data_IF_072455533926
#
_entry.id   IF_072455533926
#
_cell.length_a   1.000
_cell.length_b   1.000
_cell.length_c   1.000
_cell.angle_alpha   90.00
_cell.angle_beta   90.00
_cell.angle_gamma   90.00
#
_symmetry.space_group_name_H-M   'P 1'
#
loop_
_entity.id
_entity.type
_entity.pdbx_description
1 polymer ?
#
# COMPACT_ATOMS: atom_id res chain seq x y z
N UNK A 1 8.17 -7.51 1.51
CA UNK A 1 6.83 -8.90 1.98
C UNK A 1 7.62 -9.92 0.52
N UNK A 2 7.78 -9.62 -0.28
CA UNK A 2 8.04 -11.05 -1.22
C UNK A 2 9.49 -11.05 -1.20
N UNK A 3 10.59 -10.17 -1.37
CA UNK A 3 11.65 -10.51 -0.76
C UNK A 3 12.21 -11.56 0.73
N UNK A 4 11.28 -10.79 1.65
CA UNK A 4 10.88 -11.49 3.03
C UNK A 4 10.70 -13.10 3.00
N UNK A 5 9.52 -13.35 2.14
CA UNK A 5 9.02 -14.35 1.75
C UNK A 5 9.96 -15.58 1.22
N UNK A 6 10.53 -14.78 0.32
CA UNK A 6 11.46 -15.92 -0.50
C UNK A 6 12.83 -16.38 0.11
N UNK A 7 12.83 -15.36 0.99
CA UNK A 7 14.65 -15.23 1.74
C UNK A 7 14.05 -16.40 2.77
N UNK A 8 12.86 -16.32 3.89
CA UNK A 8 12.57 -17.64 4.55
C UNK A 8 12.57 -18.72 4.20
N UNK A 9 11.29 -18.90 1.89
CA UNK A 9 11.14 -20.17 1.73
C UNK A 9 12.94 -20.62 1.62
N UNK A 10 14.01 -19.96 1.39
CA UNK A 10 15.01 -20.61 1.03
C UNK A 10 15.90 -20.87 2.49
N UNK A 11 15.40 -20.41 2.96
CA UNK A 11 16.52 -20.79 4.84
C UNK A 11 15.58 -22.43 5.12
N UNK A 12 14.34 -22.81 5.00
CA UNK A 12 13.43 -23.78 4.91
C UNK A 12 14.39 -24.80 3.89
N UNK A 13 14.56 -24.81 2.33
CA UNK A 13 14.96 -25.37 1.26
C UNK A 13 15.97 -24.97 0.84
N UNK A 14 17.32 -25.21 1.59
CA UNK A 14 18.38 -24.63 1.17
C UNK A 14 18.74 -25.05 -0.15
N UNK A 15 17.80 -25.87 -1.33
CA UNK A 15 18.17 -26.10 -2.62
C UNK A 15 17.19 -25.31 -3.07
N UNK A 16 16.57 -24.45 -3.23
CA UNK A 16 15.54 -23.72 -3.72
C UNK A 16 16.49 -22.62 -3.59
N UNK A 17 16.53 -22.30 -5.50
CA UNK A 17 17.31 -20.47 -5.60
C UNK A 17 16.18 -19.81 -6.11
N UNK A 18 15.96 -18.57 -5.63
CA UNK A 18 15.33 -17.75 -6.23
C UNK A 18 16.11 -16.54 -6.25
N UNK A 19 15.56 -15.47 -6.88
CA UNK A 19 16.17 -14.15 -7.12
C UNK A 19 14.72 -13.43 -6.96
N UNK A 20 14.73 -12.12 -5.71
CA UNK A 20 13.68 -10.80 -5.98
C UNK A 20 14.68 -9.71 -6.32
N UNK A 21 13.85 -9.01 -8.05
CA UNK A 21 14.30 -7.71 -8.04
C UNK A 21 13.27 -6.74 -7.62
N UNK A 22 13.91 -5.93 -7.55
CA UNK A 22 13.03 -4.03 -7.61
C UNK A 22 12.65 -3.65 -8.42
N UNK A 23 11.24 -2.75 -8.70
CA UNK A 23 10.97 -2.35 -9.74
C UNK A 23 9.20 -1.58 -9.69
N UNK A 24 8.67 -1.12 -10.67
CA UNK A 24 7.55 -1.03 -10.31
C UNK A 24 6.34 -1.97 -11.08
N UNK A 25 5.30 -2.01 -10.28
CA UNK A 25 3.89 -3.14 -10.76
C UNK A 25 4.26 -2.80 -12.84
N UNK A 26 4.27 -1.97 -13.22
CA UNK A 26 4.34 -2.03 -15.17
C UNK A 26 5.46 -2.72 -15.24
N UNK A 27 6.70 -2.47 -14.37
CA UNK A 27 8.17 -3.24 -14.95
C UNK A 27 7.59 -4.98 -14.68
N UNK A 28 7.68 -4.86 -13.28
CA UNK A 28 7.38 -6.80 -12.94
C UNK A 28 6.36 -7.55 -14.16
N UNK A 29 4.60 -6.37 -14.11
CA UNK A 29 4.24 -6.81 -15.60
C UNK A 29 4.92 -6.97 -16.71
N UNK A 30 5.55 -5.91 -17.31
CA UNK A 30 5.81 -6.36 -18.22
C UNK A 30 7.01 -7.60 -18.65
N UNK A 31 8.10 -7.74 -17.73
CA UNK A 31 8.78 -8.76 -17.06
C UNK A 31 7.95 -9.78 -17.66
N UNK A 32 6.84 -10.19 -16.69
CA UNK A 32 6.10 -11.38 -17.09
C UNK A 32 5.26 -11.92 -18.42
N UNK A 33 4.93 -10.81 -18.82
CA UNK A 33 4.14 -10.44 -20.38
C UNK A 33 5.43 -10.96 -20.90
N UNK A 34 7.06 -10.69 -21.11
CA UNK A 34 8.00 -11.11 -21.99
C UNK A 34 8.68 -12.36 -21.60
N UNK A 35 7.89 -13.30 -20.63
CA UNK A 35 8.62 -14.51 -19.68
C UNK A 35 9.98 -14.51 -19.54
N UNK A 36 10.44 -13.16 -18.54
CA UNK A 36 11.88 -13.21 -18.29
C UNK A 36 11.83 -13.45 -17.03
N UNK A 37 10.63 -13.52 -15.96
CA UNK A 37 10.61 -13.80 -14.84
C UNK A 37 9.07 -14.62 -14.58
N UNK A 38 9.51 -15.54 -13.51
CA UNK A 38 8.39 -16.69 -13.04
C UNK A 38 7.13 -16.47 -12.53
N UNK A 39 7.66 -15.24 -11.94
CA UNK A 39 6.47 -14.08 -11.18
C UNK A 39 6.98 -13.07 -11.61
N UNK A 40 5.79 -12.27 -11.53
CA UNK A 40 5.40 -10.53 -11.02
C UNK A 40 4.32 -10.23 -10.32
N UNK A 41 5.31 -9.21 -9.12
CA UNK A 41 4.62 -8.92 -8.24
C UNK A 41 4.07 -7.37 -8.62
N UNK A 42 3.03 -6.90 -8.45
CA UNK A 42 2.20 -5.87 -8.24
C UNK A 42 1.71 -5.26 -7.36
N UNK A 43 1.50 -4.19 -7.31
CA UNK A 43 0.47 -3.36 -6.11
C UNK A 43 -0.82 -2.71 -6.50
N UNK A 44 -0.98 -3.68 -8.28
CA UNK A 44 -2.24 -3.22 -8.67
C UNK A 44 -2.69 -4.50 -9.63
N UNK A 45 -3.83 -4.15 -10.28
CA UNK A 45 -4.55 -5.46 -10.52
C UNK A 45 -3.54 -4.97 -11.99
N UNK A 46 -3.62 -6.17 -13.04
CA UNK A 46 -3.23 -6.08 -14.68
C UNK A 46 -4.53 -5.42 -15.41
N UNK A 47 -4.21 -4.51 -15.96
CA UNK A 47 -5.10 -4.31 -17.51
C UNK A 47 -5.40 -4.99 -18.12
N UNK A 48 -6.55 -5.17 -18.85
CA UNK A 48 -7.06 -6.35 -19.89
C UNK A 48 -6.31 -5.92 -20.45
N UNK A 49 -5.47 -4.79 -21.17
CA UNK A 49 -4.30 -4.82 -22.46
C UNK A 49 -3.04 -5.84 -22.23
N UNK A 50 -2.70 -5.59 -20.74
CA UNK A 50 -1.56 -6.30 -20.58
C UNK A 50 -1.66 -7.88 -20.19
N UNK A 51 -3.45 -8.12 -20.15
CA UNK A 51 -3.70 -9.63 -19.86
C UNK A 51 -3.45 -9.88 -21.70
N UNK A 52 -4.04 -9.14 -22.88
CA UNK A 52 -4.24 -9.40 -24.30
C UNK A 52 -2.75 -9.61 -24.60
N UNK A 53 -2.22 -8.65 -24.26
CA UNK A 53 -0.70 -9.00 -24.62
C UNK A 53 0.26 -10.22 -24.37
N UNK A 54 -0.46 -10.46 -22.97
CA UNK A 54 0.55 -11.56 -22.33
C UNK A 54 -0.26 -13.43 -23.17
N UNK A 55 -1.36 -13.02 -23.41
CA UNK A 55 -2.06 -13.97 -24.49
C UNK A 55 -1.35 -13.70 -25.77
N UNK A 56 -1.20 -12.68 -26.62
CA UNK A 56 -0.46 -13.23 -27.87
C UNK A 56 1.15 -13.36 -27.94
N UNK A 57 1.37 -13.31 -26.79
CA UNK A 57 2.71 -14.12 -26.30
C UNK A 57 2.62 -15.96 -26.10
N UNK A 58 1.95 -16.24 -26.13
CA UNK A 58 1.17 -17.60 -25.93
C UNK A 58 1.59 -17.94 -23.92
N UNK A 59 0.81 -16.99 -23.36
CA UNK A 59 1.16 -16.99 -21.73
C UNK A 59 -0.04 -16.41 -21.37
N UNK A 60 -0.69 -17.67 -20.45
CA UNK A 60 -2.28 -17.55 -19.66
C UNK A 60 -1.31 -17.02 -18.45
N UNK A 61 -1.88 -15.74 -17.90
CA UNK A 61 -1.72 -15.31 -16.87
C UNK A 61 -2.49 -15.63 -15.59
N UNK A 62 -2.26 -16.17 -14.03
CA UNK A 62 -3.25 -15.92 -12.92
C UNK A 62 -2.85 -15.52 -12.00
N UNK A 63 -3.62 -15.02 -11.96
CA UNK A 63 -3.54 -13.61 -10.68
C UNK A 63 -3.80 -14.69 -9.52
N UNK A 64 -2.50 -14.25 -8.31
CA UNK A 64 -2.76 -14.85 -6.92
C UNK A 64 -2.77 -13.65 -6.11
N UNK A 65 -3.59 -13.22 -5.19
CA UNK A 65 -3.77 -12.13 -4.40
C UNK A 65 -3.25 -12.51 -3.27
N UNK A 66 -1.70 -11.79 -2.78
CA UNK A 66 -1.17 -12.49 -1.73
C UNK A 66 -1.22 -11.57 -0.56
N UNK A 67 -1.62 -10.48 -0.08
CA UNK A 67 -2.09 -9.50 0.70
C UNK A 67 -3.22 -8.45 0.14
N UNK A 68 -3.10 -7.52 1.36
CA UNK A 68 -4.13 -6.41 0.89
C UNK A 68 -2.89 -4.72 1.72
N UNK A 69 -2.60 -3.45 1.06
CA UNK A 69 -2.49 -2.63 1.80
C UNK A 69 -3.47 -1.74 2.25
N UNK A 70 -3.43 -1.21 3.27
CA UNK A 70 -4.32 -0.55 3.33
C UNK A 70 -3.71 0.95 4.39
N UNK A 71 -3.68 1.91 4.11
CA UNK A 71 -3.16 3.47 4.20
C UNK A 71 -3.93 4.02 5.29
N UNK A 72 -3.91 4.22 6.69
CA UNK A 72 -4.97 4.71 7.72
C UNK A 72 -4.39 5.97 7.88
N UNK A 73 -5.26 6.86 7.75
CA UNK A 73 -4.81 8.18 8.17
C UNK A 73 -5.19 8.34 9.66
N UNK A 74 -3.75 8.77 9.99
CA UNK A 74 -3.69 9.20 11.47
C UNK A 74 -3.06 10.87 11.67
N UNK A 75 -3.40 11.40 12.83
CA UNK A 75 -3.52 12.33 13.67
C UNK A 75 -2.81 12.80 14.75
N UNK A 76 -2.35 13.11 15.76
CA UNK A 76 -2.09 13.54 17.27
C UNK A 76 -3.66 13.06 17.74
N UNK A 77 -3.02 12.22 19.40
CA UNK A 77 -4.39 11.63 19.96
C UNK A 77 -5.41 13.10 20.33
N UNK A 78 -5.01 14.05 20.58
CA UNK A 78 -5.36 15.22 20.99
C UNK A 78 -6.52 16.22 19.95
N UNK A 79 -6.26 15.66 18.73
CA UNK A 79 -7.03 16.47 17.35
C UNK A 79 -8.83 15.52 17.73
N UNK A 80 -9.81 16.40 17.51
CA UNK A 80 -10.90 16.36 17.85
C UNK A 80 -11.82 15.77 16.87
N UNK A 81 -10.93 16.15 15.33
CA UNK A 81 -11.69 15.18 13.85
C UNK A 81 -11.49 13.95 14.33
N UNK A 82 -12.68 12.83 14.03
CA UNK A 82 -12.88 11.46 13.85
C UNK A 82 -12.77 11.02 12.36
N UNK A 83 -13.24 11.97 11.60
CA UNK A 83 -13.51 11.55 9.87
C UNK A 83 -13.08 12.64 9.15
N UNK A 84 -12.50 12.54 8.09
CA UNK A 84 -12.17 12.67 6.99
C UNK A 84 -13.48 11.96 5.88
N UNK A 85 -13.66 13.37 5.01
CA UNK A 85 -14.34 12.77 3.40
C UNK A 85 -13.46 12.76 2.74
N UNK A 86 -13.08 11.86 1.53
CA UNK A 86 -11.60 11.56 0.51
C UNK A 86 -11.55 12.92 0.09
N UNK A 87 -12.74 14.34 -0.31
CA UNK A 87 -12.62 15.05 -0.94
C UNK A 87 -11.35 16.21 0.22
N UNK A 88 -12.01 16.49 1.36
CA UNK A 88 -11.31 16.60 2.45
C UNK A 88 -9.85 16.67 2.70
N UNK A 89 -9.64 15.10 2.63
CA UNK A 89 -8.25 14.65 2.97
C UNK A 89 -7.33 15.23 1.83
N UNK A 90 -7.87 15.35 0.54
CA UNK A 90 -7.26 15.30 -0.60
C UNK A 90 -6.73 16.77 -0.86
N UNK A 91 -7.58 18.13 0.01
CA UNK A 91 -7.68 19.44 -0.27
C UNK A 91 -6.85 19.95 0.71
N UNK A 92 -6.69 18.70 1.85
CA UNK A 92 -5.29 18.76 3.13
C UNK A 92 -4.06 19.08 2.45
N UNK A 93 -4.14 17.90 1.68
CA UNK A 93 -2.77 17.19 1.00
C UNK A 93 -2.05 17.91 0.23
N UNK A 94 -2.87 18.70 -1.21
CA UNK A 94 -2.88 19.56 -1.50
C UNK A 94 -2.73 21.46 -1.14
N UNK A 95 -2.84 21.12 -0.07
CA UNK A 95 -2.41 22.59 0.26
C UNK A 95 -3.44 23.92 0.45
N UNK A 96 -5.15 23.11 -0.33
CA UNK A 96 -6.31 23.92 -0.52
C UNK A 96 -6.48 24.21 1.47
N UNK A 97 -7.07 23.45 2.24
CA UNK A 97 -7.77 23.10 3.82
C UNK A 97 -6.12 23.70 4.50
N UNK A 98 -5.84 24.16 5.28
CA UNK A 98 -4.88 24.81 6.30
C UNK A 98 -4.90 24.80 7.89
N UNK A 99 -5.99 24.65 7.89
CA UNK A 99 -6.52 25.06 9.29
C UNK A 99 -7.50 23.84 10.10
N UNK A 100 -7.54 23.23 11.03
CA UNK A 100 -8.82 22.03 11.61
C UNK A 100 -9.67 22.79 12.14
N UNK A 101 -9.68 24.01 11.76
CA UNK A 101 -11.17 25.13 12.47
C UNK A 101 -12.15 25.17 11.05
N UNK A 102 -11.57 24.80 9.58
CA UNK A 102 -12.14 24.54 8.40
C UNK A 102 -12.95 23.23 8.55
N UNK A 103 -12.49 22.15 9.20
CA UNK A 103 -13.46 21.31 9.25
C UNK A 103 -14.14 20.84 10.81
N UNK A 104 -14.07 22.06 11.64
CA UNK A 104 -14.93 22.06 12.49
C UNK A 104 -14.25 21.25 14.14
N UNK A 105 -12.79 21.03 13.83
CA UNK A 105 -11.51 21.34 15.13
C UNK A 105 -11.47 22.48 15.52
N UNK A 106 -10.13 22.53 16.26
CA UNK A 106 -9.53 23.48 16.68
C UNK A 106 -9.17 24.87 15.75
N UNK A 107 -8.26 25.97 16.18
CA UNK A 107 -7.88 26.96 15.59
C UNK A 107 -6.62 26.82 16.04
N UNK A 108 -6.00 25.39 14.51
CA UNK A 108 -4.69 25.26 14.50
C UNK A 108 -4.20 24.97 13.23
N UNK A 109 -3.53 25.39 12.69
CA UNK A 109 -2.59 25.20 11.53
C UNK A 109 -2.49 23.64 11.53
N UNK A 110 -2.74 23.14 10.06
CA UNK A 110 -2.54 22.12 9.57
C UNK A 110 -1.03 21.61 9.07
N UNK A 111 -0.35 20.56 9.82
CA UNK A 111 1.15 20.47 9.48
C UNK A 111 0.77 19.07 8.88
N UNK A 112 0.87 18.96 7.39
CA UNK A 112 1.08 17.84 6.72
C UNK A 112 2.43 17.07 6.29
N UNK A 113 2.12 15.89 6.41
CA UNK A 113 3.28 14.94 6.64
C UNK A 113 3.29 13.89 5.85
N UNK A 114 3.94 13.94 4.85
CA UNK A 114 4.14 12.25 3.68
C UNK A 114 5.14 11.66 4.29
N UNK A 115 5.11 10.10 3.42
CA UNK A 115 6.45 9.76 3.14
C UNK A 115 7.06 9.94 2.16
N UNK A 116 8.80 10.08 1.95
CA UNK A 116 9.45 10.43 0.63
C UNK A 116 9.43 9.63 -0.52
N UNK A 117 9.70 10.48 -1.35
CA UNK A 117 9.51 9.95 -3.16
C UNK A 117 9.39 8.18 -3.08
N UNK A 118 10.53 7.68 -2.34
CA UNK A 118 10.95 6.37 -2.60
C UNK A 118 9.67 5.07 -2.05
N UNK A 119 9.00 5.81 -1.37
CA UNK A 119 7.72 5.21 -0.96
C UNK A 119 6.61 4.49 -1.56
N UNK A 120 6.31 3.18 -1.94
CA UNK A 120 5.14 2.70 -2.62
C UNK A 120 4.09 3.43 -2.05
N UNK A 121 3.67 3.38 -0.67
CA UNK A 121 3.34 3.82 0.40
C UNK A 121 2.67 5.33 -0.25
N UNK A 122 3.63 6.47 -0.43
CA UNK A 122 4.11 7.85 -1.07
C UNK A 122 2.95 7.92 -2.54
N UNK A 123 3.33 6.81 -3.60
CA UNK A 123 3.30 6.73 -4.66
C UNK A 123 2.23 6.73 -4.96
N UNK A 124 1.55 5.24 -3.96
CA UNK A 124 -0.10 5.22 -3.86
C UNK A 124 -1.09 6.21 -3.45
N UNK A 125 -0.73 6.90 -2.31
CA UNK A 125 -1.11 7.82 -1.93
C UNK A 125 -1.31 9.09 -2.56
N UNK A 126 -0.60 9.45 -3.47
CA UNK A 126 -0.45 10.58 -4.72
C UNK A 126 -1.41 10.34 -5.78
N UNK A 127 -1.29 9.13 -6.53
CA UNK A 127 -1.82 8.51 -7.32
C UNK A 127 -3.09 8.43 -6.52
N UNK A 128 -3.63 7.47 -5.37
CA UNK A 128 -5.09 7.59 -5.77
C UNK A 128 -6.21 8.58 -4.73
N UNK A 129 -5.25 9.22 -4.05
CA UNK A 129 -5.96 10.27 -3.01
C UNK A 129 -5.86 11.54 -3.85
N UNK A 130 -4.91 12.42 -4.27
CA UNK A 130 -4.38 13.81 -4.63
C UNK A 130 -5.00 13.79 -6.19
N UNK A 131 -4.77 12.49 -7.02
CA UNK A 131 -4.94 12.32 -8.61
C UNK A 131 -5.86 11.61 -8.84
N UNK A 132 -7.08 11.51 -8.02
CA UNK A 132 -8.14 10.63 -8.20
C UNK A 132 -8.36 9.61 -9.04
N UNK A 133 -6.98 8.67 -8.67
CA UNK A 133 -7.03 7.40 -9.24
C UNK A 133 -5.97 7.61 -10.73
N UNK A 134 -5.72 9.03 -11.08
CA UNK A 134 -5.53 9.55 -12.51
C UNK A 134 -3.26 8.83 -12.36
N UNK A 135 -3.25 7.63 -12.43
CA UNK A 135 -1.34 7.93 -13.05
C UNK A 135 -0.66 9.04 -13.09
N UNK A 136 -1.34 10.03 -14.29
CA UNK A 136 -0.62 11.12 -14.88
C UNK A 136 -1.05 12.41 -14.38
N UNK A 137 -2.15 12.18 -13.55
CA UNK A 137 -2.38 13.77 -12.64
C UNK A 137 -1.35 14.55 -12.48
N UNK A 138 -1.93 15.63 -12.69
CA UNK A 138 -0.40 16.65 -12.07
C UNK A 138 -0.66 17.39 -10.34
N UNK A 139 -1.88 17.01 -10.30
CA UNK A 139 -1.89 17.36 -8.49
C UNK A 139 -0.88 16.61 -7.84
N UNK A 140 -0.18 17.66 -7.18
CA UNK A 140 0.78 17.29 -6.35
C UNK A 140 1.24 17.46 -4.92
N UNK A 141 1.59 16.96 -3.88
CA UNK A 141 1.37 17.76 -2.11
C UNK A 141 1.82 18.93 -2.38
N UNK A 142 0.88 19.88 -1.54
CA UNK A 142 1.29 21.04 -1.18
C UNK A 142 2.65 21.48 -0.61
N UNK A 143 3.26 22.48 -0.88
CA UNK A 143 4.58 22.81 -0.84
C UNK A 143 5.22 22.81 0.86
N UNK A 144 3.92 23.70 1.44
CA UNK A 144 4.92 23.15 2.87
C UNK A 144 4.51 21.57 3.34
N UNK A 145 4.51 20.57 2.98
CA UNK A 145 4.28 19.17 3.17
C UNK A 145 5.71 18.77 3.72
N UNK A 146 5.93 17.97 4.66
CA UNK A 146 6.78 17.19 5.10
C UNK A 146 7.22 16.06 4.47
N UNK A 147 8.69 15.36 4.23
CA UNK A 147 8.32 14.44 4.26
C UNK A 147 9.63 13.48 4.78
N UNK A 148 9.18 11.84 4.90
CA UNK A 148 9.85 11.45 5.98
C UNK A 148 10.00 9.80 5.77
N UNK A 149 11.34 9.24 6.04
CA UNK A 149 12.01 8.29 5.40
C UNK A 149 10.73 7.11 5.88
N UNK A 150 10.12 6.90 7.30
CA UNK A 150 9.72 5.83 7.73
C UNK A 150 8.76 6.05 8.66
N UNK A 151 8.09 5.05 8.89
CA UNK A 151 6.68 4.99 9.79
C UNK A 151 6.84 5.38 10.94
N UNK A 152 7.82 4.96 11.50
CA UNK A 152 8.36 5.27 12.73
C UNK A 152 8.56 6.94 13.47
N UNK A 153 9.40 7.21 11.97
CA UNK A 153 9.43 8.73 12.25
C UNK A 153 8.09 9.84 12.02
N UNK A 154 7.06 9.24 11.06
CA UNK A 154 6.05 9.95 10.86
C UNK A 154 5.14 9.86 12.58
N UNK A 155 5.21 8.13 13.06
CA UNK A 155 4.09 8.24 14.52
C UNK A 155 5.15 9.22 15.34
N UNK A 156 6.74 9.50 15.21
CA UNK A 156 7.00 10.07 16.37
C UNK A 156 6.73 11.85 16.44
N UNK A 157 6.44 12.31 14.92
CA UNK A 157 6.20 13.44 14.64
C UNK A 157 4.59 13.42 14.91
N UNK A 158 3.65 12.93 14.52
CA UNK A 158 2.15 12.81 14.96
C UNK A 158 2.05 12.94 16.21
N UNK A 159 2.73 11.89 17.55
CA UNK A 159 2.88 12.35 19.02
C UNK A 159 3.23 13.52 19.41
N UNK A 160 3.77 14.31 18.67
CA UNK A 160 4.77 15.13 19.33
C UNK A 160 3.95 16.48 18.99
N UNK A 161 3.21 16.57 17.80
CA UNK A 161 2.74 17.76 17.19
C UNK A 161 1.26 17.86 16.78
N UNK A 162 0.47 18.38 17.83
CA UNK A 162 -0.68 18.78 17.83
C UNK A 162 -1.82 18.61 16.63
N UNK A 163 -1.17 19.70 15.82
CA UNK A 163 -1.51 19.70 14.42
C UNK A 163 -1.45 19.44 13.04
N UNK A 164 -0.50 18.04 13.47
CA UNK A 164 -0.27 17.06 12.68
C UNK A 164 -1.02 16.35 11.91
N UNK A 165 -1.34 16.30 10.53
CA UNK A 165 -1.85 14.57 10.21
C UNK A 165 -0.80 14.07 8.90
N UNK A 166 -0.78 12.45 8.71
CA UNK A 166 -0.36 11.82 7.90
C UNK A 166 -1.22 10.70 7.95
N UNK A 167 -0.22 9.42 7.14
CA UNK A 167 -0.62 7.84 6.93
C UNK A 167 -0.01 7.54 7.15
N UNK A 168 0.11 6.24 7.70
CA UNK A 168 0.87 5.16 7.93
C UNK A 168 0.80 3.47 7.20
N UNK A 169 0.83 2.39 6.62
CA UNK A 169 0.24 1.21 6.46
C UNK A 169 -0.34 0.72 7.47
N UNK A 170 -1.89 0.14 7.39
CA UNK A 170 -2.50 -0.49 8.04
C UNK A 170 -1.72 -1.59 9.62
N UNK A 171 -0.67 -2.48 9.03
CA UNK A 171 -0.19 -2.78 10.14
C UNK A 171 1.16 -2.18 11.15
N UNK A 172 1.02 -0.92 10.83
CA UNK A 172 2.08 -0.03 11.61
C UNK A 172 1.30 1.04 12.83
N UNK A 173 0.12 0.67 12.38
CA UNK A 173 -1.17 1.36 13.53
C UNK A 173 -0.96 0.79 15.14
N UNK A 174 -0.68 2.02 16.13
CA UNK A 174 -0.40 1.46 17.51
C UNK A 174 -1.43 2.41 18.42
N UNK A 175 -1.09 2.37 19.54
CA UNK A 175 -2.05 3.23 20.31
C UNK A 175 -1.53 4.65 20.73
N UNK A 176 -0.38 5.03 19.72
CA UNK A 176 0.77 5.98 19.71
C UNK A 176 -0.02 7.40 19.36
N UNK A 177 -0.87 6.98 18.30
CA UNK A 177 -1.41 7.85 17.25
C UNK A 177 -3.04 8.01 17.24
N UNK A 178 -3.92 8.90 16.62
CA UNK A 178 -5.21 8.32 16.16
C UNK A 178 -5.29 8.37 14.54
N UNK A 179 -5.80 7.15 14.55
CA UNK A 179 -6.57 6.85 13.36
C UNK A 179 -7.82 7.69 13.51
N UNK A 180 -8.09 8.18 12.02
CA UNK A 180 -9.55 8.73 11.58
C UNK A 180 -10.01 8.17 10.19
N UNK A 181 -11.57 8.01 10.55
CA UNK A 181 -12.23 7.13 9.53
C UNK A 181 -12.16 7.90 8.33
N UNK A 182 -12.41 7.35 7.08
CA UNK A 182 -12.48 7.98 5.59
C UNK A 182 -14.04 8.01 5.17
N UNK A 183 -14.50 8.68 4.83
CA UNK A 183 -15.98 8.70 4.18
C UNK A 183 -16.57 7.83 5.47
N UNK A 184 -16.62 8.32 6.55
CA UNK A 184 -17.26 7.30 7.79
C UNK A 184 -16.82 5.87 8.22
N UNK A 185 -15.68 5.42 7.21
CA UNK A 185 -15.33 3.81 6.88
C UNK A 185 -13.65 3.88 7.69
N UNK A 186 -14.10 3.24 8.51
CA UNK A 186 -12.30 2.55 9.74
C UNK A 186 -11.89 1.71 8.73
N UNK A 187 -10.68 2.48 9.01
CA UNK A 187 -9.54 1.47 8.51
C UNK A 187 -9.23 0.08 9.20
N UNK A 188 -9.68 -1.06 8.91
CA UNK A 188 -9.20 -2.51 9.85
C UNK A 188 -9.33 -3.35 9.20
N UNK A 189 -8.91 -4.53 9.64
CA UNK A 189 -8.99 -5.65 8.51
C UNK A 189 -10.34 -5.77 7.89
N UNK A 190 -11.35 -6.18 8.25
CA UNK A 190 -12.75 -6.31 7.66
C UNK A 190 -13.10 -5.37 6.65
N UNK A 191 -12.72 -4.43 6.53
CA UNK A 191 -13.39 -3.44 5.81
C UNK A 191 -12.17 -3.11 4.93
N UNK A 192 -10.93 -3.82 4.61
CA UNK A 192 -10.49 -3.78 3.73
C UNK A 192 -10.49 -5.00 2.84
N UNK A 193 -10.47 -6.19 3.78
CA UNK A 193 -11.10 -7.35 2.93
C UNK A 193 -11.96 -7.01 1.97
N UNK A 194 -13.34 -6.52 2.46
CA UNK A 194 -14.63 -6.53 1.87
C UNK A 194 -14.55 -5.07 1.22
N UNK A 195 -13.17 -4.37 0.72
CA UNK A 195 -12.83 -3.90 -0.37
C UNK A 195 -13.82 -2.57 -0.06
N UNK A 196 -14.20 -1.93 1.67
CA UNK A 196 -14.97 -0.76 1.74
C UNK A 196 -14.54 0.11 2.34
N UNK A 197 -13.36 0.27 3.04
CA UNK A 197 -12.49 1.34 3.05
C UNK A 197 -11.41 1.87 2.00
N UNK A 198 -11.60 2.81 1.60
CA UNK A 198 -11.32 3.62 -0.16
C UNK A 198 -10.23 4.01 -0.40
N UNK A 199 -9.34 3.94 1.08
CA UNK A 199 -7.48 3.83 0.90
C UNK A 199 -7.25 2.47 0.65
N UNK A 200 -7.37 1.25 0.12
CA UNK A 200 -6.68 -0.02 0.61
C UNK A 200 -6.66 -0.41 -1.02
N UNK A 201 -5.61 -1.25 -1.50
CA UNK A 201 -5.32 -2.11 -2.38
C UNK A 201 -4.86 -3.86 -2.25
N UNK A 202 -5.30 -4.57 -3.25
CA UNK A 202 -4.77 -5.78 -3.33
C UNK A 202 -3.02 -5.77 -3.63
N UNK A 203 -2.61 -6.91 -2.99
CA UNK A 203 -0.52 -7.27 -3.70
C UNK A 203 -1.09 -8.39 -4.20
N UNK A 204 -0.29 -8.18 -5.36
CA UNK A 204 -0.26 -9.81 -6.40
C UNK A 204 0.60 -10.18 -6.78
N UNK A 205 0.66 -11.61 -6.90
CA UNK A 205 1.87 -12.52 -7.69
C UNK A 205 0.61 -12.56 -8.89
N UNK A 206 1.99 -12.62 -9.97
CA UNK A 206 1.27 -12.80 -11.77
C UNK A 206 2.17 -14.19 -11.96
N UNK A 207 1.14 -15.44 -12.34
CA UNK A 207 2.26 -16.40 -12.48
C UNK A 207 1.64 -16.94 -13.84
N UNK A 208 2.52 -17.83 -14.62
CA UNK A 208 1.36 -18.76 -15.62
C UNK A 208 0.27 -19.23 -14.69
N UNK A 209 -0.58 -19.84 -15.28
CA UNK A 209 -1.55 -20.41 -15.27
C UNK A 209 -1.45 -21.57 -14.96
N UNK A 210 -0.58 -22.64 -15.13
CA UNK A 210 0.36 -23.53 -14.59
C UNK A 210 1.46 -23.75 -14.42
N UNK A 211 1.83 -24.06 -13.32
CA UNK A 211 3.15 -23.64 -12.21
C UNK A 211 3.54 -24.65 -11.61
N UNK A 212 4.35 -24.85 -11.83
CA UNK A 212 5.57 -26.26 -11.12
C UNK A 212 6.60 -26.19 -10.55
N UNK A 213 6.86 -27.19 -9.88
CA UNK A 213 8.42 -27.27 -9.01
C UNK A 213 8.73 -25.98 -8.54
N UNK A 214 10.09 -25.13 -8.60
CA UNK A 214 9.65 -24.16 -7.27
C UNK A 214 8.90 -22.90 -7.33
N UNK A 215 8.77 -22.52 -8.31
CA UNK A 215 7.57 -21.21 -8.96
C UNK A 215 6.21 -21.89 -7.53
N UNK A 216 5.61 -22.83 -7.97
CA UNK A 216 4.50 -23.71 -7.29
C UNK A 216 4.85 -24.00 -5.82
N UNK A 217 5.69 -24.32 -5.64
CA UNK A 217 6.34 -24.25 -4.10
C UNK A 217 5.83 -23.02 -3.46
N UNK A 218 6.51 -22.19 -3.54
CA UNK A 218 6.93 -20.58 -3.31
C UNK A 218 5.53 -19.90 -3.01
N UNK A 219 4.82 -20.36 -3.97
CA UNK A 219 2.90 -19.38 -3.98
C UNK A 219 2.53 -20.62 -3.15
N UNK A 220 2.63 -21.79 -3.10
CA UNK A 220 2.30 -22.70 -1.87
C UNK A 220 2.33 -22.05 -0.12
N UNK A 221 3.94 -21.85 0.17
CA UNK A 221 4.58 -21.04 0.62
C UNK A 221 3.78 -19.86 1.29
N UNK A 222 3.24 -18.87 0.36
CA UNK A 222 3.33 -17.62 0.63
C UNK A 222 1.62 -17.70 1.11
N UNK A 223 1.11 -18.55 0.48
CA UNK A 223 -0.73 -18.22 1.00
C UNK A 223 -0.44 -19.01 2.14
N UNK A 224 0.30 -20.57 2.93
CA UNK A 224 0.18 -20.94 3.88
C UNK A 224 0.23 -19.94 4.93
N UNK A 225 -0.26 -20.53 6.28
CA UNK A 225 -0.43 -19.57 7.37
C UNK A 225 1.23 -19.26 7.67
N UNK A 226 2.04 -19.94 7.90
CA UNK A 226 3.51 -19.49 8.17
C UNK A 226 3.62 -18.28 6.52
N UNK A 227 3.13 -18.37 5.54
CA UNK A 227 3.57 -17.35 4.68
C UNK A 227 2.66 -15.67 4.88
N UNK A 228 1.68 -16.34 5.47
CA UNK A 228 0.27 -15.06 5.88
C UNK A 228 0.55 -14.24 7.38
N UNK A 229 1.84 -15.21 7.66
CA UNK A 229 2.28 -14.82 9.27
C UNK A 229 3.27 -13.40 8.63
N UNK A 230 3.92 -13.64 7.90
CA UNK A 230 5.01 -13.00 7.44
C UNK A 230 4.24 -11.71 7.06
N UNK A 231 3.13 -11.85 6.20
CA UNK A 231 2.35 -11.02 5.23
C UNK A 231 2.18 -9.99 6.61
N UNK A 232 1.56 -10.14 7.64
CA UNK A 232 0.90 -9.77 8.99
C UNK A 232 2.22 -8.96 9.64
N UNK A 233 3.61 -9.23 9.72
CA UNK A 233 4.90 -8.84 10.29
C UNK A 233 5.24 -7.87 9.08
N UNK A 234 5.30 -7.77 8.05
CA UNK A 234 5.72 -7.00 7.61
C UNK A 234 4.94 -5.85 7.09
N UNK A 235 3.39 -5.72 8.02
CA UNK A 235 2.58 -4.75 8.32
C UNK A 235 1.35 -4.29 7.19
N UNK A 236 1.07 -5.68 6.39
CA UNK A 236 0.12 -6.08 5.46
C UNK A 236 -1.03 -6.59 6.12
N UNK A 237 -2.05 -6.73 5.54
CA UNK A 237 -2.96 -7.38 6.04
C UNK A 237 -3.45 -8.81 5.06
N UNK A 238 -3.12 -10.21 5.79
CA UNK A 238 -3.00 -11.52 4.92
C UNK A 238 -4.78 -11.47 4.59
N UNK A 239 -4.84 -12.36 3.46
CA UNK A 239 -5.90 -12.71 2.72
C UNK A 239 -6.56 -13.72 3.30
N UNK A 240 -6.51 -14.57 4.30
CA UNK A 240 -6.69 -16.06 5.01
C UNK A 240 -6.76 -15.21 6.48
#
# INVERSE_FOLDING_TARGET
>A
LSQTVAEEYMRQHPQARTSVTGGGSGTGIASKINKTVDIAMASREMKDSEYEKAEKNGTIIKEVTIAYDAITIVVNKKNKINNLTMEQLRDIYIGKIKNWKELGGEDKEIVVISRDSSSGTHMYFKEHVLRKGKSKGKEEFGNKTLFLPSNESIKQQITTGEGTISYLGLGYLDETVKPLKIDGITANVENVKNKTYPISRGVYWYTDEKIEGITKKLVDFMMSKEGQKIVETEGFVPVN
#
